data_IF_999740830479
#
_entry.id   IF_999740830479
#
_cell.length_a   1.000
_cell.length_b   1.000
_cell.length_c   1.000
_cell.angle_alpha   90.00
_cell.angle_beta   90.00
_cell.angle_gamma   90.00
#
_symmetry.space_group_name_H-M   'P 1'
#
loop_
_entity.id
_entity.type
_entity.pdbx_description
1 polymer ?
#
# COMPACT_ATOMS: atom_id res chain seq x y z
N UNK A 1 7.20 -9.92 12.60
CA UNK A 1 5.86 -9.80 12.59
C UNK A 1 5.17 -9.57 14.46
N UNK A 2 4.43 -8.41 15.12
CA UNK A 2 4.80 -7.97 16.30
C UNK A 2 3.86 -9.20 16.97
N UNK A 3 4.00 -9.23 18.29
CA UNK A 3 2.80 -10.08 18.90
C UNK A 3 1.34 -9.37 18.96
N UNK A 4 1.53 -8.50 18.93
CA UNK A 4 0.06 -7.52 18.59
C UNK A 4 -0.89 -8.27 18.19
N UNK A 5 -0.61 -8.33 16.52
CA UNK A 5 -1.53 -9.39 15.81
C UNK A 5 -1.96 -10.85 15.93
N UNK A 6 -1.40 -11.36 16.82
CA UNK A 6 -1.24 -12.95 17.41
C UNK A 6 -2.31 -12.89 18.56
N UNK A 7 -2.51 -11.94 19.36
CA UNK A 7 -3.18 -11.85 20.54
C UNK A 7 -4.61 -12.56 20.72
N UNK A 8 -4.81 -13.45 21.00
CA UNK A 8 -6.07 -14.27 21.70
C UNK A 8 -7.51 -13.39 21.08
N UNK A 9 -7.31 -11.80 21.65
CA UNK A 9 -8.38 -10.98 21.68
C UNK A 9 -8.18 -10.45 20.16
N UNK A 10 -7.50 -10.10 19.38
CA UNK A 10 -7.04 -9.57 17.71
C UNK A 10 -8.14 -10.78 16.86
N UNK A 11 -7.49 -12.31 17.32
CA UNK A 11 -7.61 -13.48 16.99
C UNK A 11 -9.29 -13.64 16.84
N UNK A 12 -9.85 -13.29 17.91
CA UNK A 12 -11.37 -13.46 17.80
C UNK A 12 -12.19 -12.30 17.11
N UNK A 13 -11.84 -10.87 17.18
CA UNK A 13 -11.92 -9.97 16.01
C UNK A 13 -11.60 -10.81 14.48
N UNK A 14 -10.98 -11.42 14.38
CA UNK A 14 -10.85 -11.52 12.81
C UNK A 14 -11.84 -12.65 12.66
N UNK A 15 -11.97 -13.93 13.42
CA UNK A 15 -12.64 -14.54 13.59
C UNK A 15 -14.69 -13.98 13.29
N UNK A 16 -14.80 -12.65 13.84
CA UNK A 16 -15.83 -13.02 14.01
C UNK A 16 -16.11 -11.98 12.97
N UNK A 17 -15.58 -10.97 12.57
CA UNK A 17 -15.64 -10.23 10.64
C UNK A 17 -15.26 -11.13 9.53
N UNK A 18 -14.75 -12.37 9.89
CA UNK A 18 -14.88 -13.42 8.60
C UNK A 18 -13.51 -12.77 8.06
N UNK A 19 -12.16 -12.52 8.66
CA UNK A 19 -11.01 -11.83 8.25
C UNK A 19 -9.95 -13.22 8.24
N UNK A 20 -10.09 -13.60 6.97
CA UNK A 20 -8.67 -14.75 6.65
C UNK A 20 -7.71 -13.91 7.01
N UNK A 21 -6.79 -13.96 8.32
CA UNK A 21 -5.55 -13.70 8.54
C UNK A 21 -4.31 -14.54 8.12
N UNK A 22 -3.32 -14.21 7.61
CA UNK A 22 -2.41 -14.86 6.98
C UNK A 22 -0.70 -14.20 7.64
N UNK A 23 -0.11 -15.14 7.44
CA UNK A 23 1.49 -14.67 8.14
C UNK A 23 2.56 -15.03 7.03
N UNK A 24 3.27 -13.69 6.96
CA UNK A 24 4.35 -13.64 5.89
C UNK A 24 5.86 -14.17 6.39
N UNK A 25 6.08 -15.25 6.28
CA UNK A 25 7.64 -15.96 7.13
C UNK A 25 9.09 -15.48 6.33
N UNK A 26 8.81 -14.80 5.03
CA UNK A 26 10.13 -14.30 4.45
C UNK A 26 10.08 -13.01 5.43
N UNK A 27 11.17 -12.29 5.08
CA UNK A 27 11.90 -10.83 5.81
C UNK A 27 11.06 -9.56 4.42
N UNK A 28 10.95 -9.47 2.89
CA UNK A 28 10.83 -8.91 1.91
C UNK A 28 9.16 -8.35 2.28
N UNK A 29 8.52 -9.07 3.15
CA UNK A 29 6.94 -8.95 3.18
C UNK A 29 6.21 -7.53 3.37
N UNK A 30 7.22 -6.85 4.20
CA UNK A 30 6.73 -5.33 4.67
C UNK A 30 7.09 -4.15 3.63
N UNK A 31 7.80 -4.61 2.41
CA UNK A 31 8.05 -3.62 1.70
C UNK A 31 6.90 -2.40 0.60
N UNK A 32 6.12 -3.11 0.98
CA UNK A 32 5.14 -2.06 0.09
C UNK A 32 4.56 -1.15 1.10
N UNK A 33 4.45 -1.63 2.28
CA UNK A 33 3.98 -0.82 3.24
C UNK A 33 5.25 0.50 4.30
N UNK A 34 6.54 -0.44 4.08
CA UNK A 34 7.50 0.71 4.97
C UNK A 34 7.68 1.59 3.20
N UNK A 35 7.05 1.15 1.88
CA UNK A 35 7.41 2.08 1.39
C UNK A 35 6.17 3.69 1.27
N UNK A 36 5.13 2.92 1.89
CA UNK A 36 4.16 4.20 2.19
C UNK A 36 4.37 4.69 3.56
N UNK A 37 4.93 4.29 4.42
CA UNK A 37 5.20 4.70 5.44
C UNK A 37 6.29 6.17 5.14
N UNK A 38 7.53 5.40 4.46
CA UNK A 38 8.69 6.38 3.97
C UNK A 38 7.95 7.43 3.30
N UNK A 39 7.21 7.52 2.56
CA UNK A 39 6.73 9.03 1.97
C UNK A 39 5.50 9.42 2.91
N UNK A 40 4.93 8.83 3.49
CA UNK A 40 4.08 10.19 4.79
C UNK A 40 5.08 10.61 5.35
N UNK A 41 5.93 9.87 6.46
CA UNK A 41 6.92 10.39 7.03
C UNK A 41 7.68 11.83 6.33
N UNK A 42 8.21 11.78 5.30
CA UNK A 42 8.84 12.74 4.31
C UNK A 42 8.20 13.82 4.11
N UNK A 43 6.93 13.56 3.38
CA UNK A 43 5.66 14.50 3.96
C UNK A 43 5.47 15.43 5.37
N UNK A 44 5.28 14.58 6.47
CA UNK A 44 5.38 15.09 8.12
C UNK A 44 6.35 15.75 8.30
N UNK A 45 7.75 15.19 7.83
CA UNK A 45 9.34 16.42 7.83
C UNK A 45 9.14 17.76 7.42
N UNK A 46 8.63 17.69 6.03
CA UNK A 46 8.95 18.82 5.19
C UNK A 46 7.73 19.73 6.34
N UNK A 47 6.68 19.25 6.27
CA UNK A 47 5.39 20.19 7.57
C UNK A 47 6.16 20.40 8.68
N UNK A 48 6.67 19.86 9.25
CA UNK A 48 7.86 20.33 10.45
C UNK A 48 8.68 20.95 10.45
N UNK A 49 9.33 21.30 9.05
CA UNK A 49 10.25 22.24 9.34
C UNK A 49 9.82 23.63 8.46
N UNK A 50 8.76 24.15 7.76
CA UNK A 50 7.74 24.74 7.85
C UNK A 50 7.10 25.49 8.62
N UNK A 51 6.10 24.65 9.41
CA UNK A 51 5.36 25.08 10.58
C UNK A 51 6.54 25.20 11.96
N UNK A 52 7.77 24.68 11.75
CA UNK A 52 7.96 25.18 13.26
C UNK A 52 7.46 24.43 14.03
N UNK A 53 6.91 23.11 14.43
CA UNK A 53 6.35 22.33 15.28
C UNK A 53 6.36 21.09 15.05
N UNK A 54 6.21 20.10 15.60
CA UNK A 54 5.88 18.59 15.80
C UNK A 54 4.96 18.31 16.07
N UNK A 55 3.18 19.29 16.23
CA UNK A 55 2.27 18.83 16.22
C UNK A 55 2.17 18.88 14.83
N UNK A 56 1.35 17.08 14.17
CA UNK A 56 1.14 17.35 12.94
C UNK A 56 -0.15 16.65 12.85
N UNK A 57 -0.96 16.48 14.00
CA UNK A 57 -2.45 15.23 14.57
C UNK A 57 -3.65 15.90 13.53
N UNK A 58 -3.17 17.48 13.15
CA UNK A 58 -4.54 17.97 12.64
C UNK A 58 -4.47 17.99 11.44
N UNK A 59 -3.07 18.19 10.71
CA UNK A 59 -2.85 17.37 9.59
C UNK A 59 -2.99 16.33 8.98
N UNK A 60 -2.91 14.94 9.76
CA UNK A 60 -3.10 13.47 8.96
C UNK A 60 -3.85 13.46 8.19
N UNK A 61 -4.47 13.86 8.14
CA UNK A 61 -6.02 13.37 7.09
C UNK A 61 -5.09 14.54 5.63
N UNK A 62 -4.98 15.42 5.64
CA UNK A 62 -4.02 16.00 4.63
C UNK A 62 -3.07 15.31 4.26
N UNK A 63 -2.28 14.66 4.48
CA UNK A 63 -1.37 14.06 4.58
C UNK A 63 -1.56 12.56 3.71
N UNK A 64 -2.78 11.90 4.22
CA UNK A 64 -3.21 10.92 3.85
C UNK A 64 -4.34 11.17 2.34
N UNK A 65 -4.90 12.64 1.96
CA UNK A 65 -5.43 13.26 1.09
C UNK A 65 -4.52 13.14 0.00
N UNK A 66 -3.07 13.81 0.31
CA UNK A 66 -2.37 14.21 -0.33
C UNK A 66 -1.59 12.91 -1.41
N UNK A 67 -1.85 11.94 -0.25
CA UNK A 67 -0.90 10.06 -0.78
C UNK A 67 -1.94 9.55 -1.67
N UNK A 68 -3.18 9.74 -1.44
CA UNK A 68 -3.72 9.11 -2.16
C UNK A 68 -4.66 9.60 -3.52
N UNK A 69 -4.29 11.01 -3.89
CA UNK A 69 -4.44 12.06 -5.04
C UNK A 69 -3.65 11.93 -5.56
N UNK A 70 -1.69 11.51 -5.75
CA UNK A 70 -0.86 11.35 -5.96
C UNK A 70 -0.78 10.66 -7.11
N UNK A 71 -0.33 10.51 -8.48
CA UNK A 71 -0.12 9.35 -8.85
C UNK A 71 1.15 8.44 -8.98
N UNK A 72 1.31 7.77 -8.40
CA UNK A 72 2.18 6.50 -8.27
C UNK A 72 2.93 5.28 -9.60
N UNK A 73 3.94 5.74 -9.48
CA UNK A 73 4.96 5.23 -10.26
C UNK A 73 4.84 3.56 -10.19
N UNK A 74 4.18 2.95 -9.29
CA UNK A 74 4.01 1.51 -9.20
C UNK A 74 2.31 1.20 -9.99
N UNK A 75 1.53 2.03 -10.47
CA UNK A 75 0.60 1.75 -10.78
C UNK A 75 -0.07 2.44 -11.64
N UNK A 76 0.86 3.70 -12.00
CA UNK A 76 0.60 4.96 -12.77
C UNK A 76 -1.03 5.11 -13.39
N UNK A 77 -1.45 5.43 -11.54
CA UNK A 77 -2.53 6.17 -11.68
C UNK A 77 -2.21 6.71 -10.17
N UNK A 78 -3.40 7.62 -9.64
CA UNK A 78 -3.95 7.80 -8.21
C UNK A 78 -4.36 6.70 -7.51
N UNK A 79 -4.00 6.27 -6.21
CA UNK A 79 -4.47 5.30 -5.60
C UNK A 79 -6.11 5.14 -5.01
N UNK A 80 -6.56 6.55 -5.40
CA UNK A 80 -7.86 6.44 -4.84
C UNK A 80 -8.78 6.43 -5.94
N UNK A 81 -8.46 6.23 -7.49
CA UNK A 81 -8.98 5.66 -9.14
C UNK A 81 -9.20 4.38 -8.79
N UNK A 82 -8.33 3.69 -7.86
CA UNK A 82 -8.09 1.93 -7.96
C UNK A 82 -9.82 1.72 -7.01
N UNK A 83 -10.27 0.64 -7.65
CA UNK A 83 -11.79 0.60 -7.54
C UNK A 83 -11.75 -1.31 -7.55
N UNK A 84 -12.60 -1.68 -7.08
CA UNK A 84 -13.05 -3.49 -7.05
C UNK A 84 -12.72 -4.08 -8.20
N UNK A 85 -13.23 -3.23 -10.04
CA UNK A 85 -13.46 -3.28 -11.06
C UNK A 85 -11.83 -2.71 -12.00
N UNK A 86 -11.33 -2.28 -11.53
CA UNK A 86 -9.63 -1.84 -12.29
C UNK A 86 -8.81 -2.78 -11.06
N UNK A 87 -8.78 -2.97 -9.66
CA UNK A 87 -7.90 -3.63 -9.00
C UNK A 87 -7.11 -4.87 -9.63
N UNK A 88 -7.72 -5.99 -10.27
CA UNK A 88 -7.01 -7.12 -10.66
C UNK A 88 -5.90 -6.22 -12.00
N UNK A 89 -6.57 -5.43 -12.85
CA UNK A 89 -5.76 -5.39 -14.24
C UNK A 89 -4.42 -4.16 -13.80
N UNK A 90 -5.06 -3.82 -12.42
CA UNK A 90 -3.92 -2.50 -12.14
C UNK A 90 -2.49 -3.69 -11.74
N UNK A 91 -3.33 -4.57 -10.76
CA UNK A 91 -2.22 -5.54 -9.88
C UNK A 91 -1.54 -6.77 -11.27
N UNK A 92 -2.55 -7.19 -12.13
CA UNK A 92 -1.38 -7.51 -13.31
C UNK A 92 -0.99 -6.99 -14.00
N UNK A 93 -1.21 -5.74 -14.49
CA UNK A 93 -0.33 -4.67 -15.07
C UNK A 93 1.02 -4.84 -14.25
N UNK A 94 1.48 -4.73 -13.28
CA UNK A 94 2.36 -4.95 -12.32
C UNK A 94 3.63 -6.07 -12.77
N UNK A 95 2.18 -7.24 -12.92
CA UNK A 95 2.95 -8.63 -12.51
C UNK A 95 4.00 -8.62 -14.13
N UNK A 96 3.08 -8.49 -15.21
CA UNK A 96 3.15 -8.47 -16.44
C UNK A 96 4.27 -7.24 -17.42
N UNK A 97 4.36 -6.45 -16.84
CA UNK A 97 5.04 -5.16 -17.29
C UNK A 97 6.59 -5.13 -17.46
N UNK A 98 7.13 -6.35 -16.89
CA UNK A 98 8.60 -6.55 -16.32
C UNK A 98 8.95 -7.37 -17.43
N UNK A 99 9.58 -6.45 -18.88
CA UNK A 99 10.04 -7.44 -19.93
C UNK A 99 10.76 -8.93 -19.37
N UNK A 100 10.53 -10.30 -19.29
CA UNK A 100 11.42 -11.28 -19.37
C UNK A 100 11.85 -11.10 -20.75
N UNK A 101 13.33 -11.03 -20.74
CA UNK A 101 14.14 -11.12 -21.90
C UNK A 101 13.90 -13.19 -22.89
N UNK A 102 12.85 -12.76 -23.21
CA UNK A 102 12.34 -14.08 -23.94
C UNK A 102 10.40 -13.93 -24.21
N UNK A 103 10.83 -13.29 -25.72
CA UNK A 103 9.95 -13.82 -26.35
C UNK A 103 8.43 -13.53 -25.96
N UNK A 104 7.86 -12.53 -25.92
CA UNK A 104 6.10 -12.98 -25.60
C UNK A 104 5.81 -13.57 -26.70
N UNK A 105 4.91 -14.66 -26.64
CA UNK A 105 4.26 -15.60 -27.41
C UNK A 105 2.79 -14.88 -27.04
N UNK A 106 2.46 -14.21 -28.38
CA UNK A 106 0.91 -13.71 -28.68
C UNK A 106 -0.06 -14.95 -27.36
N UNK A 107 -1.42 -14.37 -26.77
CA UNK A 107 -2.29 -14.86 -26.87
C UNK A 107 -3.05 -13.69 -26.16
N UNK A 108 -4.14 -13.51 -27.08
CA UNK A 108 -5.44 -12.76 -27.21
C UNK A 108 -6.59 -13.17 -26.15
N UNK A 109 -7.32 -12.74 -25.89
CA UNK A 109 -8.16 -12.19 -24.79
C UNK A 109 -9.34 -12.91 -24.34
N UNK A 110 -10.20 -13.44 -23.59
CA UNK A 110 -11.61 -13.54 -22.91
C UNK A 110 -12.05 -12.97 -21.72
#
# INVERSE_FOLDING_TARGET
MGQEFKAKRVQTVFKKEEINHFYALNEVKASVSERVIKTIKAKIYRYFSYNQSYRYIDKLQSFADGYNHTIHSTIDMAPIEVKKENAETVRLSKYFSRPHSGKLKKILPL
#
